data_IF_038979478153
#
_entry.id   IF_038979478153
#
_cell.length_a   1.000
_cell.length_b   1.000
_cell.length_c   1.000
_cell.angle_alpha   90.00
_cell.angle_beta   90.00
_cell.angle_gamma   90.00
#
_symmetry.space_group_name_H-M   'P 1'
#
loop_
_entity.id
_entity.type
_entity.pdbx_description
1 polymer ?
#
# COMPACT_ATOMS: atom_id res chain seq x y z
N UNK A 1 -10.02 -13.28 -18.21
CA UNK A 1 -9.59 -13.61 -19.15
C UNK A 1 -7.76 -13.93 -18.72
N UNK A 2 -7.56 -15.31 -18.44
CA UNK A 2 -6.35 -15.88 -17.34
C UNK A 2 -5.28 -15.51 -18.42
N UNK A 3 -4.61 -14.64 -18.23
CA UNK A 3 -2.96 -14.18 -18.79
C UNK A 3 -2.25 -15.67 -18.65
N UNK A 4 -1.02 -15.80 -19.53
CA UNK A 4 0.43 -16.49 -19.67
C UNK A 4 1.74 -15.37 -18.65
N UNK A 5 2.75 -16.22 -17.93
CA UNK A 5 3.84 -15.48 -18.09
C UNK A 5 4.41 -15.15 -19.75
N UNK A 6 4.52 -15.71 -20.46
CA UNK A 6 4.62 -15.46 -21.72
C UNK A 6 4.10 -14.17 -22.19
N UNK A 7 2.68 -14.05 -22.04
CA UNK A 7 1.64 -13.17 -22.46
C UNK A 7 2.55 -11.67 -21.72
N UNK A 8 2.52 -11.43 -20.56
CA UNK A 8 2.61 -10.07 -19.37
C UNK A 8 4.58 -9.88 -19.61
N UNK A 9 5.51 -10.99 -19.93
CA UNK A 9 6.56 -10.48 -20.59
C UNK A 9 6.69 -9.74 -21.79
N UNK A 10 6.00 -9.63 -22.33
CA UNK A 10 5.86 -8.99 -23.66
C UNK A 10 6.66 -7.69 -23.30
N UNK A 11 7.27 -6.94 -23.81
CA UNK A 11 7.08 -4.94 -23.67
C UNK A 11 6.37 -4.39 -23.65
N UNK A 12 5.40 -4.58 -24.88
CA UNK A 12 3.66 -4.30 -24.59
C UNK A 12 3.31 -4.20 -23.57
N UNK A 13 3.67 -5.03 -22.68
CA UNK A 13 2.54 -4.88 -21.19
C UNK A 13 3.48 -3.86 -20.07
N UNK A 14 4.78 -3.54 -20.12
CA UNK A 14 5.29 -2.45 -19.80
C UNK A 14 4.57 -1.57 -19.59
N UNK A 15 4.61 -1.05 -18.10
CA UNK A 15 3.15 -0.28 -17.88
C UNK A 15 1.76 -0.28 -17.53
N UNK A 16 1.06 -1.39 -17.87
CA UNK A 16 0.25 -2.14 -17.41
C UNK A 16 0.16 -2.64 -16.23
N UNK A 17 -1.13 -2.58 -14.91
CA UNK A 17 -0.83 -3.34 -14.13
C UNK A 17 -0.85 -4.92 -14.24
N UNK A 18 -0.34 -5.51 -13.51
CA UNK A 18 0.18 -7.10 -13.25
C UNK A 18 -0.73 -7.31 -12.26
N UNK A 19 -1.89 -8.22 -12.32
CA UNK A 19 -2.96 -8.85 -11.33
C UNK A 19 -2.95 -10.37 -10.99
N UNK A 20 -2.64 -10.71 -9.77
CA UNK A 20 -2.60 -11.94 -9.82
C UNK A 20 -3.83 -12.68 -8.69
N UNK A 21 -3.99 -13.74 -8.68
CA UNK A 21 -4.57 -14.30 -7.80
C UNK A 21 -3.97 -15.47 -7.40
N UNK A 22 -3.92 -15.60 -5.54
CA UNK A 22 -3.50 -16.59 -4.98
C UNK A 22 -4.43 -18.38 -4.88
N UNK A 23 -4.21 -18.95 -5.77
CA UNK A 23 -4.98 -20.30 -6.06
C UNK A 23 -3.78 -21.24 -5.20
N UNK A 24 -3.15 -20.81 -4.14
CA UNK A 24 -2.56 -22.31 -3.46
C UNK A 24 -3.62 -23.17 -2.98
N UNK A 25 -3.77 -24.46 -2.97
CA UNK A 25 -4.25 -24.80 -2.58
C UNK A 25 -4.22 -26.28 -1.19
N UNK A 26 -4.73 -26.48 -0.49
CA UNK A 26 -4.58 -28.03 0.21
C UNK A 26 -4.61 -27.07 1.79
N UNK A 27 -4.52 -27.72 2.94
CA UNK A 27 -4.29 -27.96 3.91
C UNK A 27 -3.09 -26.68 4.52
N UNK A 28 -2.51 -26.22 3.49
CA UNK A 28 -1.41 -24.99 4.24
C UNK A 28 -1.86 -23.46 2.73
N UNK A 29 -3.04 -23.34 3.05
CA UNK A 29 -3.43 -22.20 2.13
C UNK A 29 -2.60 -21.12 2.93
N UNK A 30 -1.94 -20.42 2.33
CA UNK A 30 -1.12 -19.40 3.15
C UNK A 30 -0.45 -18.12 2.24
N UNK A 31 0.00 -16.91 2.71
CA UNK A 31 0.43 -15.92 1.11
C UNK A 31 1.45 -16.47 0.55
N UNK A 32 2.16 -16.15 -0.41
CA UNK A 32 2.73 -16.48 -1.11
C UNK A 32 4.02 -15.47 -1.34
N UNK A 33 5.46 -15.06 -0.98
CA UNK A 33 6.48 -14.35 -0.48
C UNK A 33 7.23 -15.05 -2.11
N UNK A 34 7.99 -14.73 -3.19
CA UNK A 34 8.68 -14.84 -3.74
C UNK A 34 10.06 -13.25 -3.90
N UNK A 35 10.91 -13.66 -4.39
CA UNK A 35 11.69 -12.84 -4.41
C UNK A 35 12.34 -12.21 -5.76
N UNK A 36 12.65 -11.09 -6.14
CA UNK A 36 13.27 -10.17 -6.87
C UNK A 36 14.11 -9.36 -7.15
N UNK A 37 15.29 -9.57 -7.88
CA UNK A 37 17.02 -9.15 -7.88
C UNK A 37 16.60 -7.78 -8.01
N UNK A 38 17.04 -7.28 -7.30
CA UNK A 38 17.66 -5.74 -7.30
C UNK A 38 18.22 -4.99 -8.06
N UNK A 39 18.23 -3.76 -8.93
CA UNK A 39 18.70 -3.57 -9.97
C UNK A 39 20.16 -3.30 -9.73
N UNK A 40 20.39 -2.67 -8.90
CA UNK A 40 21.61 -2.67 -8.48
C UNK A 40 23.08 -3.75 -8.14
N UNK A 41 22.62 -4.76 -8.07
CA UNK A 41 23.22 -6.02 -8.25
C UNK A 41 23.54 -6.28 -6.66
N UNK A 42 22.57 -5.54 -5.60
CA UNK A 42 23.03 -5.67 -4.20
C UNK A 42 21.77 -6.23 -3.28
N UNK A 43 21.38 -7.39 -3.72
CA UNK A 43 20.79 -8.14 -3.26
C UNK A 43 19.08 -8.59 -3.53
N UNK A 44 18.09 -8.67 -2.61
CA UNK A 44 16.39 -8.87 -3.37
C UNK A 44 15.43 -8.60 -2.66
N UNK A 45 14.68 -7.71 -3.45
CA UNK A 45 12.90 -7.23 -2.33
C UNK A 45 12.36 -8.78 -2.32
N UNK A 46 11.45 -8.49 -1.74
CA UNK A 46 10.13 -9.57 -1.35
C UNK A 46 9.20 -8.77 -2.05
N UNK A 47 8.36 -9.57 -2.66
CA UNK A 47 7.01 -9.31 -2.87
C UNK A 47 5.72 -10.69 -2.44
N UNK A 48 4.77 -9.88 -1.30
CA UNK A 48 4.20 -10.33 -1.12
C UNK A 48 2.68 -10.61 -1.98
N UNK A 49 2.05 -11.97 -1.76
CA UNK A 49 0.83 -12.16 -2.42
C UNK A 49 -0.19 -13.04 -1.35
N UNK A 50 -1.09 -12.15 -0.71
CA UNK A 50 -1.88 -12.69 0.68
C UNK A 50 -2.85 -13.62 0.47
N UNK A 51 -2.81 -14.76 1.26
CA UNK A 51 -4.07 -15.75 1.39
C UNK A 51 -5.89 -15.02 1.02
N UNK A 52 -5.92 -14.95 -0.11
CA UNK A 52 -7.13 -13.95 -0.70
C UNK A 52 -7.96 -14.52 -1.50
N UNK A 53 -9.26 -14.35 -1.90
CA UNK A 53 -9.62 -14.62 -3.49
C UNK A 53 -9.77 -12.98 -3.92
N UNK A 54 -9.26 -12.10 -3.63
CA UNK A 54 -9.52 -10.88 -4.62
C UNK A 54 -7.74 -10.80 -4.81
N UNK A 55 -7.66 -9.91 -5.97
CA UNK A 55 -6.47 -10.02 -6.89
C UNK A 55 -5.50 -9.04 -6.27
N UNK A 56 -4.53 -9.48 -6.56
CA UNK A 56 -3.41 -8.23 -6.39
C UNK A 56 -2.48 -7.71 -7.28
N UNK A 57 -2.24 -6.45 -7.10
CA UNK A 57 -1.43 -5.73 -8.01
C UNK A 57 0.07 -5.53 -7.76
N UNK A 58 0.86 -6.34 -8.40
CA UNK A 58 2.23 -6.92 -8.29
C UNK A 58 3.13 -5.32 -9.20
N UNK A 59 2.47 -4.84 -9.33
CA UNK A 59 3.56 -3.71 -10.04
C UNK A 59 3.19 -2.37 -8.74
N UNK A 60 2.51 -2.78 -8.08
CA UNK A 60 2.79 -1.36 -6.21
C UNK A 60 3.82 -1.70 -5.60
N UNK A 61 4.16 -3.03 -5.69
CA UNK A 61 4.92 -3.45 -4.74
C UNK A 61 6.24 -3.62 -5.70
N UNK A 62 6.42 -3.73 -7.66
CA UNK A 62 7.67 -4.19 -8.15
C UNK A 62 7.32 -4.17 -8.85
N UNK A 63 8.40 -2.77 -10.00
CA UNK A 63 9.16 -2.58 -10.73
C UNK A 63 8.61 -3.91 -12.18
N UNK A 64 7.76 -3.93 -13.16
CA UNK A 64 7.68 -4.58 -14.11
C UNK A 64 8.82 -5.43 -15.09
N UNK A 65 9.84 -4.86 -14.71
CA UNK A 65 11.18 -5.28 -15.52
C UNK A 65 11.87 -6.63 -14.53
N UNK A 66 11.66 -6.10 -12.91
CA UNK A 66 12.02 -6.84 -11.92
C UNK A 66 11.23 -8.12 -11.85
N UNK A 67 9.67 -8.01 -11.61
CA UNK A 67 9.36 -9.31 -11.76
C UNK A 67 8.88 -9.91 -12.76
N UNK A 68 9.54 -9.47 -14.32
CA UNK A 68 9.34 -10.50 -15.24
C UNK A 68 10.76 -11.38 -14.82
N UNK A 69 11.84 -10.90 -14.27
CA UNK A 69 12.99 -11.47 -13.98
C UNK A 69 13.15 -12.98 -13.18
N UNK A 70 12.01 -12.55 -12.12
CA UNK A 70 12.00 -13.31 -10.80
C UNK A 70 11.48 -14.65 -11.15
N UNK A 71 12.74 -15.22 -10.58
CA UNK A 71 12.35 -17.08 -10.80
C UNK A 71 11.34 -17.45 -10.29
N UNK A 72 11.04 -17.05 -8.84
CA UNK A 72 10.20 -17.19 -7.90
C UNK A 72 8.51 -16.80 -8.47
N UNK A 73 8.58 -15.71 -8.99
CA UNK A 73 6.99 -15.45 -9.53
C UNK A 73 6.77 -16.19 -10.42
N UNK A 74 7.96 -16.32 -11.75
CA UNK A 74 7.89 -17.58 -13.19
C UNK A 74 7.29 -18.97 -12.42
N UNK A 75 8.16 -19.30 -11.35
CA UNK A 75 7.64 -20.99 -11.23
C UNK A 75 6.11 -20.89 -10.42
N UNK A 76 5.79 -19.92 -9.95
CA UNK A 76 4.65 -19.45 -8.73
C UNK A 76 3.29 -19.85 -10.08
N UNK A 77 3.62 -18.67 -11.05
CA UNK A 77 2.77 -18.91 -12.43
C UNK A 77 2.75 -19.89 -13.08
N UNK A 78 3.93 -21.24 -13.21
CA UNK A 78 4.22 -22.21 -13.92
C UNK A 78 3.27 -23.01 -13.27
N UNK A 79 3.77 -23.52 -12.20
CA UNK A 79 2.83 -24.24 -11.08
C UNK A 79 1.87 -24.02 -10.85
N UNK A 80 0.90 -22.98 -11.55
CA UNK A 80 -0.41 -22.40 -10.96
C UNK A 80 -0.98 -21.97 -9.55
N UNK A 81 0.06 -21.56 -9.06
CA UNK A 81 0.08 -21.41 -7.94
C UNK A 81 -0.54 -19.93 -7.59
N UNK A 82 0.26 -18.67 -8.38
CA UNK A 82 0.00 -17.89 -8.91
C UNK A 82 -1.15 -17.97 -10.32
N UNK A 83 -2.29 -17.40 -9.78
CA UNK A 83 -2.84 -17.34 -11.81
C UNK A 83 -3.11 -15.72 -11.98
N UNK A 84 -2.80 -15.31 -13.00
CA UNK A 84 -2.68 -14.13 -14.32
C UNK A 84 -3.73 -13.46 -14.32
N UNK A 85 -4.54 -12.91 -14.17
CA UNK A 85 -5.72 -12.42 -14.64
C UNK A 85 -5.46 -11.03 -15.30
N UNK A 86 -6.80 -10.83 -16.19
CA UNK A 86 -6.97 -9.64 -17.00
C UNK A 86 -7.24 -8.20 -15.96
N UNK A 87 -7.10 -7.21 -16.56
CA UNK A 87 -7.20 -5.75 -15.31
C UNK A 87 -8.87 -5.96 -15.54
N UNK A 88 -9.72 -6.26 -16.60
CA UNK A 88 -11.22 -6.49 -16.35
C UNK A 88 -11.50 -6.61 -15.09
N UNK A 89 -11.18 -8.48 -15.28
CA UNK A 89 -11.32 -9.66 -14.32
C UNK A 89 -10.85 -8.67 -13.41
N UNK A 90 -10.03 -8.19 -13.09
CA UNK A 90 -9.27 -7.86 -11.56
C UNK A 90 -10.40 -7.11 -10.89
N UNK A 91 -10.86 -5.68 -12.00
CA UNK A 91 -11.31 -4.87 -11.14
C UNK A 91 -12.93 -5.38 -10.60
N UNK A 92 -13.61 -6.24 -11.51
CA UNK A 92 -15.10 -6.78 -11.14
C UNK A 92 -14.89 -7.57 -9.79
N UNK A 93 -13.52 -8.07 -9.42
CA UNK A 93 -13.73 -8.81 -8.61
C UNK A 93 -13.62 -7.86 -7.16
N UNK A 94 -12.41 -6.77 -7.17
CA UNK A 94 -12.80 -6.02 -6.57
C UNK A 94 -13.88 -5.14 -6.24
N UNK A 95 -14.59 -5.06 -7.19
CA UNK A 95 -16.21 -4.45 -6.82
C UNK A 95 -16.68 -4.94 -6.53
N UNK A 96 -16.44 -6.61 -6.18
CA UNK A 96 -17.91 -7.47 -5.89
C UNK A 96 -18.19 -7.26 -4.13
N UNK A 97 -19.22 -7.78 -4.11
CA UNK A 97 -20.03 -8.23 -2.80
C UNK A 97 -19.05 -8.50 -1.73
N UNK A 98 -18.47 -8.03 -0.37
CA UNK A 98 -17.46 -8.88 0.47
C UNK A 98 -16.18 -8.30 0.06
N UNK A 99 -15.60 -7.51 -0.92
CA UNK A 99 -14.53 -7.08 -1.38
C UNK A 99 -13.74 -6.36 0.03
N UNK A 100 -14.68 -5.86 0.33
CA UNK A 100 -14.00 -4.85 1.40
C UNK A 100 -13.80 -5.44 2.80
N UNK A 101 -14.82 -6.32 3.00
CA UNK A 101 -14.37 -7.00 4.21
C UNK A 101 -13.68 -8.19 4.11
N UNK A 102 -12.89 -8.64 2.91
CA UNK A 102 -12.32 -9.54 2.66
C UNK A 102 -10.60 -8.66 2.47
N UNK A 103 -10.46 -7.60 1.88
CA UNK A 103 -9.24 -6.33 2.05
C UNK A 103 -8.94 -5.89 3.76
N UNK A 104 -10.41 -5.86 4.79
CA UNK A 104 -10.22 -6.09 5.94
C UNK A 104 -9.59 -7.02 6.40
N UNK A 105 -9.92 -8.13 6.41
CA UNK A 105 -9.54 -9.43 7.30
C UNK A 105 -8.21 -9.84 6.75
N UNK A 106 -7.71 -9.19 5.13
CA UNK A 106 -6.25 -9.60 5.11
C UNK A 106 -5.15 -8.72 5.66
N UNK A 107 -5.74 -7.42 5.68
CA UNK A 107 -4.97 -6.32 6.16
C UNK A 107 -4.67 -6.52 7.78
N UNK A 108 -5.93 -7.34 8.29
CA UNK A 108 -5.90 -7.40 10.31
C UNK A 108 -5.07 -8.46 10.53
N UNK A 109 -4.87 -9.86 9.64
CA UNK A 109 -4.33 -10.68 9.50
C UNK A 109 -3.07 -10.70 9.20
N UNK A 110 -2.44 -10.01 8.46
CA UNK A 110 -0.44 -9.72 8.12
C UNK A 110 -0.59 -8.42 8.64
N UNK A 111 -1.12 -7.52 9.57
CA UNK A 111 -0.44 -6.25 10.38
C UNK A 111 -0.50 -5.30 9.48
N UNK A 112 -1.11 -5.41 8.37
CA UNK A 112 -1.19 -4.25 7.61
C UNK A 112 -2.49 -3.15 8.07
N UNK A 113 -3.58 -3.78 9.15
CA UNK A 113 -3.86 -2.99 9.91
C UNK A 113 -3.66 -2.18 10.22
N UNK A 114 -3.21 -1.16 9.78
CA UNK A 114 -3.21 0.36 10.58
C UNK A 114 -4.54 0.61 11.21
N UNK A 115 -4.48 1.02 11.96
CA UNK A 115 -5.57 1.32 12.81
C UNK A 115 -6.62 2.42 11.91
N UNK A 116 -7.29 1.70 11.19
CA UNK A 116 -8.48 2.13 10.53
C UNK A 116 -9.60 1.82 11.15
N UNK A 117 -9.57 2.62 12.32
CA UNK A 117 -11.35 3.18 13.03
C UNK A 117 -11.82 3.93 11.83
N UNK A 118 -13.10 3.21 12.05
CA UNK A 118 -13.94 3.88 10.91
C UNK A 118 -14.43 5.27 11.29
N UNK A 119 -13.97 6.49 10.36
CA UNK A 119 -14.03 7.56 10.83
C UNK A 119 -15.11 8.05 9.81
N UNK A 120 -16.03 8.02 10.54
CA UNK A 120 -17.75 8.80 10.50
C UNK A 120 -17.11 10.17 10.34
N UNK A 121 -17.89 10.40 8.71
CA UNK A 121 -17.95 11.34 8.12
C UNK A 121 -18.59 12.67 8.72
N UNK A 122 -17.09 13.28 9.96
CA UNK A 122 -18.39 14.46 9.94
C UNK A 122 -17.91 15.81 9.34
N UNK A 123 -18.88 16.29 8.93
CA UNK A 123 -19.22 16.74 8.11
C UNK A 123 -18.68 18.42 7.46
N UNK A 124 -17.02 18.23 7.63
CA UNK A 124 -16.71 19.34 6.83
C UNK A 124 -16.08 19.91 5.55
N UNK A 125 -16.68 20.82 5.18
CA UNK A 125 -16.84 21.29 3.49
C UNK A 125 -15.31 21.16 2.94
N UNK A 126 -15.16 20.51 1.69
CA UNK A 126 -14.22 20.18 1.10
C UNK A 126 -13.53 21.35 0.58
N UNK A 127 -13.89 22.77 1.12
CA UNK A 127 -12.55 23.73 0.26
C UNK A 127 -11.68 24.06 2.34
N UNK A 128 -12.49 23.14 3.22
CA UNK A 128 -11.71 23.70 4.50
C UNK A 128 -10.78 22.92 4.49
N UNK A 129 -10.50 21.77 3.78
CA UNK A 129 -10.24 20.09 4.05
C UNK A 129 -8.82 20.64 3.05
N UNK A 130 -9.04 21.28 1.90
CA UNK A 130 -7.37 21.63 1.31
C UNK A 130 -6.79 22.59 1.86
N UNK A 131 -6.99 23.25 2.59
CA UNK A 131 -6.40 24.13 3.37
C UNK A 131 -5.88 24.22 4.34
N UNK A 132 -6.01 23.35 5.30
CA UNK A 132 -5.32 22.20 6.29
C UNK A 132 -4.99 21.22 5.94
N UNK A 133 -4.58 20.64 4.89
CA UNK A 133 -3.70 20.01 3.98
C UNK A 133 -2.52 20.56 3.53
N UNK A 134 -3.10 21.47 3.00
CA UNK A 134 -1.48 22.37 2.19
C UNK A 134 -0.66 23.12 3.54
N UNK A 135 -1.23 23.55 4.18
CA UNK A 135 -0.42 23.97 5.72
C UNK A 135 -0.12 22.79 5.93
N UNK A 136 -0.24 21.77 6.75
CA UNK A 136 0.24 20.50 6.96
C UNK A 136 1.68 19.87 6.18
N UNK A 137 1.12 19.98 4.75
CA UNK A 137 2.64 19.42 4.06
C UNK A 137 3.38 20.72 3.67
N UNK A 138 3.26 22.31 3.83
CA UNK A 138 4.31 23.27 3.95
C UNK A 138 4.99 22.77 5.12
N UNK A 139 4.56 22.52 6.86
CA UNK A 139 5.01 22.31 7.66
C UNK A 139 5.98 21.23 7.98
N UNK A 140 5.45 19.83 7.08
CA UNK A 140 6.14 18.99 6.94
C UNK A 140 7.82 18.89 5.87
N UNK A 141 7.40 19.70 5.02
CA UNK A 141 8.56 20.29 4.29
C UNK A 141 9.63 20.82 5.14
N UNK A 142 8.94 21.16 6.09
CA UNK A 142 10.47 22.10 7.36
C UNK A 142 10.88 21.43 7.79
N UNK A 143 10.65 19.91 8.16
CA UNK A 143 11.15 19.70 9.17
C UNK A 143 12.45 19.44 8.81
N UNK A 144 13.22 18.68 7.72
CA UNK A 144 14.47 19.03 7.92
C UNK A 144 15.32 20.03 8.01
N UNK A 145 14.51 21.11 7.64
CA UNK A 145 15.49 22.61 8.39
C UNK A 145 15.21 22.63 9.30
N UNK A 146 14.25 23.23 9.97
CA UNK A 146 13.92 23.13 11.35
C UNK A 146 13.88 22.42 12.49
N UNK A 147 13.63 21.27 12.37
CA UNK A 147 13.72 20.30 13.55
C UNK A 147 12.38 19.70 13.40
N UNK A 148 12.27 18.45 14.19
CA UNK A 148 10.70 18.14 14.81
C UNK A 148 10.21 18.56 15.56
N UNK A 149 11.05 19.11 16.99
CA UNK A 149 10.33 20.07 17.68
C UNK A 149 9.53 21.53 16.72
N UNK A 150 10.12 22.29 16.51
CA UNK A 150 9.64 22.78 15.62
C UNK A 150 8.30 22.82 15.12
N UNK A 151 8.40 21.84 14.20
CA UNK A 151 7.08 22.02 13.68
C UNK A 151 6.10 20.95 14.03
N UNK A 152 6.57 20.50 15.15
CA UNK A 152 5.06 20.06 16.30
C UNK A 152 4.61 20.93 17.01
N UNK A 153 5.56 21.96 17.08
CA UNK A 153 4.72 23.46 17.85
C UNK A 153 3.91 23.94 16.92
N UNK A 154 4.37 24.10 15.71
CA UNK A 154 4.04 24.48 14.54
C UNK A 154 2.34 24.79 14.47
N UNK A 155 2.37 22.56 14.28
CA UNK A 155 1.44 22.21 14.24
C UNK A 155 0.03 21.84 15.57
N UNK A 156 0.86 22.19 16.20
CA UNK A 156 -0.16 22.47 17.89
C UNK A 156 -0.69 23.72 17.61
N UNK A 157 -0.28 24.61 16.78
CA UNK A 157 -1.12 25.90 16.35
C UNK A 157 -2.28 25.81 15.91
N UNK A 158 -2.00 24.81 15.23
CA UNK A 158 -3.75 25.07 13.49
C UNK A 158 -3.76 23.12 13.83
N UNK A 159 -3.67 22.64 15.63
CA UNK A 159 -4.23 21.34 15.90
C UNK A 159 -5.74 21.27 15.70
N UNK A 160 -6.73 22.42 15.72
CA UNK A 160 -8.13 22.58 16.02
C UNK A 160 -9.07 22.68 14.58
N UNK A 161 -7.37 23.12 13.28
CA UNK A 161 -7.94 22.60 11.78
C UNK A 161 -7.35 21.31 11.44
N UNK A 162 -7.18 20.88 12.32
CA UNK A 162 -6.43 19.49 11.93
C UNK A 162 -7.82 18.01 12.30
N UNK A 163 -7.81 17.60 10.97
CA UNK A 163 -9.21 16.55 10.71
C UNK A 163 -7.84 15.00 11.08
N UNK A 164 -8.67 14.11 11.59
CA UNK A 164 -8.14 12.49 11.28
C UNK A 164 -7.23 11.91 10.11
N UNK A 165 -7.81 12.89 9.23
CA UNK A 165 -6.97 12.05 7.85
C UNK A 165 -5.45 13.42 7.77
N UNK A 166 -5.89 14.56 8.06
CA UNK A 166 -4.25 15.23 8.33
C UNK A 166 -3.52 14.49 9.10
N UNK A 167 -3.86 13.93 10.69
CA UNK A 167 -2.47 13.39 11.79
C UNK A 167 -2.27 11.91 11.13
N UNK A 168 -2.96 11.37 10.03
CA UNK A 168 -2.88 10.34 9.83
C UNK A 168 -1.46 10.33 8.78
N UNK A 169 -1.81 11.28 7.73
CA UNK A 169 -0.70 11.92 6.78
C UNK A 169 0.66 12.45 7.27
N UNK A 170 0.84 13.14 8.55
CA UNK A 170 1.63 13.38 9.27
C UNK A 170 2.57 12.15 10.07
N UNK A 171 1.58 10.91 10.41
CA UNK A 171 1.94 9.90 11.56
C UNK A 171 2.93 9.42 10.11
N UNK A 172 2.27 8.94 8.96
CA UNK A 172 2.64 8.19 7.95
C UNK A 172 4.23 8.93 7.63
N UNK A 173 4.16 10.22 7.17
CA UNK A 173 5.78 11.00 6.87
C UNK A 173 6.76 10.90 7.46
N UNK A 174 6.38 11.13 9.36
CA UNK A 174 7.03 10.96 9.89
C UNK A 174 7.78 9.60 10.21
N UNK A 175 6.29 8.22 9.85
CA UNK A 175 7.26 6.77 9.71
C UNK A 175 8.29 6.61 8.56
N UNK A 176 8.08 7.25 7.41
CA UNK A 176 8.81 7.24 6.28
C UNK A 176 9.94 7.97 6.13
N UNK A 177 10.05 8.76 6.80
CA UNK A 177 11.47 9.45 7.73
C UNK A 177 12.41 9.37 8.37
N UNK A 178 11.67 8.26 9.77
CA UNK A 178 12.05 8.32 10.63
C UNK A 178 12.21 9.30 11.95
N UNK A 179 11.21 10.14 12.09
CA UNK A 179 10.94 11.14 12.57
C UNK A 179 9.74 10.77 14.05
N UNK A 180 10.86 10.63 15.35
CA UNK A 180 10.13 9.39 16.10
C UNK A 180 9.14 10.58 16.80
N UNK A 181 9.90 11.66 17.17
CA UNK A 181 8.98 12.51 18.02
C UNK A 181 7.44 13.15 17.38
N UNK A 182 7.99 13.40 16.51
CA UNK A 182 6.34 13.81 15.27
C UNK A 182 5.80 12.61 15.41
N UNK A 183 5.88 11.35 14.78
CA UNK A 183 5.38 10.59 15.15
C UNK A 183 4.44 9.70 16.34
N UNK A 184 4.93 10.05 17.17
CA UNK A 184 4.48 10.13 18.80
C UNK A 184 3.35 11.10 18.61
N UNK A 185 3.75 12.04 18.51
CA UNK A 185 2.89 13.22 18.80
C UNK A 185 1.75 13.48 18.12
N UNK A 186 2.03 12.58 16.47
CA UNK A 186 0.66 12.45 16.05
C UNK A 186 -0.21 11.13 16.16
N UNK A 187 -0.04 10.52 16.59
CA UNK A 187 -0.48 9.40 17.74
C UNK A 187 -1.11 9.63 18.69
N UNK A 188 -0.39 10.49 19.51
CA UNK A 188 -1.38 11.29 20.83
C UNK A 188 -2.32 12.33 20.75
N UNK A 189 -2.16 12.61 19.17
CA UNK A 189 -3.62 13.94 18.83
C UNK A 189 -4.51 12.59 18.22
N UNK A 190 -4.37 11.56 17.94
CA UNK A 190 -5.57 10.85 17.20
C UNK A 190 -6.92 10.02 17.99
N UNK A 191 -6.29 10.52 20.03
CA UNK A 191 -7.44 9.84 20.90
C UNK A 191 -7.69 11.11 21.34
#
# INVERSE_FOLDING_TARGET
MILTFTHISNPEYKGKPVYVLNKSKGSNRGPITFTCPKSNGGGVDSVFVPDTWLPSNLIEQMPWERLIESMGFRRAVNAKILVIIDEQEALQLLASEGADEELRRVNAQHGFDEDEEEIASDGVSEGDLNLAQAKVLTLLNKVEEQGETSVINSLRTIRDELNNSNLKEIFMFAKQHGYKALMKWAKEQRT
#
